data_IF_958619989442
#
_entry.id   IF_958619989442
#
_cell.length_a   1.000
_cell.length_b   1.000
_cell.length_c   1.000
_cell.angle_alpha   90.00
_cell.angle_beta   90.00
_cell.angle_gamma   90.00
#
_symmetry.space_group_name_H-M   'P 1'
#
loop_
_entity.id
_entity.type
_entity.pdbx_description
1 polymer ?
#
# COMPACT_ATOMS: atom_id res chain seq x y z
N UNK A 1 13.92 6.96 -6.80
CA UNK A 1 12.57 7.70 -7.22
C UNK A 1 11.62 6.83 -6.20
N UNK A 2 10.95 8.14 -5.69
CA UNK A 2 9.65 7.47 -4.67
C UNK A 2 8.30 7.71 -5.62
N UNK A 3 8.00 6.63 -5.89
CA UNK A 3 6.91 6.29 -6.65
C UNK A 3 5.67 6.13 -5.65
N UNK A 4 4.91 7.55 -5.95
CA UNK A 4 3.89 7.52 -4.73
C UNK A 4 2.82 6.65 -4.97
N UNK A 5 2.13 5.97 -4.28
CA UNK A 5 1.06 4.91 -3.82
C UNK A 5 -0.24 5.27 -3.53
N UNK A 6 -1.58 4.79 -3.95
CA UNK A 6 -2.58 4.91 -3.48
C UNK A 6 -3.24 4.29 -3.77
N UNK A 7 -4.69 4.16 -2.88
CA UNK A 7 -5.72 2.91 -3.20
C UNK A 7 -7.04 4.24 -3.56
N UNK A 8 -7.45 4.02 -4.49
CA UNK A 8 -8.95 4.50 -4.86
C UNK A 8 -9.65 3.79 -4.47
N UNK A 9 -10.30 4.04 -2.62
CA UNK A 9 -11.02 3.76 -1.56
C UNK A 9 -12.25 2.79 -2.43
N UNK A 10 -12.95 4.26 -3.30
CA UNK A 10 -14.51 3.81 -4.01
C UNK A 10 -14.10 2.25 -4.88
N UNK A 11 -13.45 2.21 -5.62
CA UNK A 11 -13.38 1.06 -6.40
C UNK A 11 -12.36 -0.14 -5.79
N UNK A 12 -12.20 -0.15 -4.40
CA UNK A 12 -11.10 -1.02 -3.68
C UNK A 12 -12.76 -2.14 -3.11
N UNK A 13 -12.55 -3.42 -3.74
CA UNK A 13 -13.85 -4.07 -2.75
C UNK A 13 -13.23 -5.04 -1.67
N UNK A 14 -12.24 -4.46 -0.97
CA UNK A 14 -12.04 -5.31 0.13
C UNK A 14 -10.83 -6.50 -0.01
N UNK A 15 -10.61 -7.30 -0.91
CA UNK A 15 -9.83 -8.22 -1.34
C UNK A 15 -8.59 -8.52 -0.96
N UNK A 16 -8.01 -7.58 0.05
CA UNK A 16 -6.56 -7.71 0.85
C UNK A 16 -5.62 -7.92 0.20
N UNK A 17 -5.63 -8.23 -0.98
CA UNK A 17 -4.09 -8.85 -2.07
C UNK A 17 -3.37 -7.46 -1.52
N UNK A 18 -3.63 -6.76 -1.62
CA UNK A 18 -2.51 -5.63 -1.08
C UNK A 18 -1.71 -5.37 0.04
N UNK A 19 -2.69 -5.81 1.01
CA UNK A 19 -1.72 -6.02 2.44
C UNK A 19 -1.50 -6.86 2.81
N UNK A 20 -1.93 -8.28 1.86
CA UNK A 20 -0.96 -9.47 1.69
C UNK A 20 0.49 -9.54 1.15
N UNK A 21 0.59 -8.65 0.32
CA UNK A 21 1.87 -8.39 -0.45
C UNK A 21 2.39 -7.42 0.41
N UNK A 22 1.88 -6.69 0.66
CA UNK A 22 2.90 -5.16 1.19
C UNK A 22 2.45 -4.73 2.39
N UNK A 23 2.31 -5.15 3.94
CA UNK A 23 1.41 -4.85 5.33
C UNK A 23 1.93 -3.94 5.65
N UNK A 24 3.49 -3.48 5.32
CA UNK A 24 4.02 -2.25 5.69
C UNK A 24 3.26 -1.00 4.83
N UNK A 25 3.33 -0.85 3.77
CA UNK A 25 2.37 -0.20 2.91
C UNK A 25 1.10 0.38 2.53
N UNK A 26 0.70 -0.80 3.01
CA UNK A 26 -0.87 -0.94 2.84
C UNK A 26 -1.55 -1.09 3.97
N UNK A 27 -2.49 -0.68 4.32
CA UNK A 27 -3.26 -1.30 5.73
C UNK A 27 -4.75 -1.55 5.26
N UNK A 28 -5.31 -2.42 6.14
CA UNK A 28 -7.08 -2.88 5.97
C UNK A 28 -7.80 -2.44 6.92
N UNK A 29 -8.81 -1.28 6.56
CA UNK A 29 -9.78 -0.65 7.88
C UNK A 29 -10.97 -1.62 7.80
N UNK A 30 -10.97 -2.18 8.34
CA UNK A 30 -12.32 -3.38 9.04
C UNK A 30 -13.66 -2.51 9.39
N UNK A 31 -13.53 -1.50 9.35
CA UNK A 31 -14.91 -0.40 9.56
C UNK A 31 -15.38 -0.10 8.15
N UNK A 32 -14.90 0.18 7.34
CA UNK A 32 -15.05 0.46 5.64
C UNK A 32 -14.92 -0.88 5.24
N UNK A 33 -13.98 -1.67 5.63
CA UNK A 33 -13.82 -2.69 4.39
C UNK A 33 -12.53 -2.70 3.32
N UNK A 34 -11.67 -1.62 3.40
CA UNK A 34 -11.22 -1.03 2.60
C UNK A 34 -9.50 -0.55 2.96
N UNK A 35 -8.95 -1.25 1.94
CA UNK A 35 -7.39 -0.99 2.10
C UNK A 35 -7.19 0.53 1.83
N UNK A 36 -5.68 1.23 2.47
CA UNK A 36 -5.52 2.33 3.15
C UNK A 36 -4.23 2.12 2.64
N UNK A 37 -3.53 3.10 2.32
CA UNK A 37 -2.66 3.06 1.96
C UNK A 37 -1.51 3.84 3.87
N UNK A 38 -0.39 2.98 3.98
CA UNK A 38 0.07 3.60 5.30
C UNK A 38 1.26 4.66 5.06
N UNK A 39 2.19 4.30 4.25
CA UNK A 39 3.25 4.92 3.70
C UNK A 39 2.51 5.63 2.26
N UNK A 40 2.28 6.71 1.97
CA UNK A 40 2.02 7.23 0.41
C UNK A 40 3.62 7.71 0.10
N UNK A 41 4.73 7.50 0.69
CA UNK A 41 6.20 7.75 0.42
C UNK A 41 6.47 6.72 -0.25
N UNK A 42 6.07 5.37 0.11
CA UNK A 42 6.88 3.90 -0.01
C UNK A 42 7.26 4.36 1.12
N UNK A 43 7.95 3.00 2.16
CA UNK A 43 9.05 2.81 3.14
C UNK A 43 9.99 3.52 2.97
N UNK A 44 10.78 3.16 3.63
CA UNK A 44 12.63 3.10 3.85
C UNK A 44 13.09 2.82 2.81
N UNK A 45 13.84 3.92 2.15
CA UNK A 45 14.67 4.10 0.30
C UNK A 45 15.68 2.90 0.33
N UNK A 46 15.53 2.20 1.84
CA UNK A 46 16.86 0.47 1.04
C UNK A 46 15.52 -0.31 0.80
N UNK A 47 14.63 -0.64 0.58
CA UNK A 47 13.56 -1.39 0.09
C UNK A 47 12.89 -0.97 -1.13
N UNK A 48 13.56 0.36 -1.16
CA UNK A 48 12.91 0.94 -2.70
C UNK A 48 14.36 0.72 -3.61
N UNK A 49 15.14 0.72 -3.60
CA UNK A 49 16.06 0.78 -4.13
C UNK A 49 16.66 -0.49 -4.92
N UNK A 50 16.32 -1.83 -4.00
CA UNK A 50 16.10 -3.18 -4.40
C UNK A 50 15.51 -3.49 -5.57
N UNK A 51 14.74 -2.77 -5.35
CA UNK A 51 13.09 -3.06 -6.25
C UNK A 51 13.07 -2.43 -7.62
N UNK A 52 14.23 -1.46 -8.03
CA UNK A 52 14.57 -0.66 -9.17
C UNK A 52 15.51 -1.29 -10.23
N UNK A 53 16.34 -2.08 -9.65
CA UNK A 53 17.68 -2.91 -9.68
C UNK A 53 17.51 -3.58 -11.22
#
# INVERSE_FOLDING_TARGET
MSKKVYIETEECIGCQSCVGLCPEVFGFDEETERAFVKMPEGGSEECIDEAIG
#
